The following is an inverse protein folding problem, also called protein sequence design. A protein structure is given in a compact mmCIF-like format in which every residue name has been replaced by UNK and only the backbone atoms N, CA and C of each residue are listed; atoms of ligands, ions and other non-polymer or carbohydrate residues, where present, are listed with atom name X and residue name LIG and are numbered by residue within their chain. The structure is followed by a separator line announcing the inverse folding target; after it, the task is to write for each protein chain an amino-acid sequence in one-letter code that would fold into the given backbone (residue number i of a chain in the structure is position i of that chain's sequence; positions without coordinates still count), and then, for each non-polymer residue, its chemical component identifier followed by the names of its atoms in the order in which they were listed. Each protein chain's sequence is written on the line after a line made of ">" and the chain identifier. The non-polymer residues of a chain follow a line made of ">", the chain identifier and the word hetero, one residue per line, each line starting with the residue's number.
data_IF_743711392864
#
_entry.id   IF_743711392864
#
_cell.length_a   1.000
_cell.length_b   1.000
_cell.length_c   1.000
_cell.angle_alpha   90.00
_cell.angle_beta   90.00
_cell.angle_gamma   90.00
#
_symmetry.space_group_name_H-M   'P 1'
#
loop_
_entity.id
_entity.type
_entity.pdbx_description
1 polymer ?
#
# COMPACT_ATOMS: atom_id res chain seq x y z
N UNK A 1 2.56 13.39 -9.20
CA UNK A 1 2.48 13.37 -11.04
C UNK A 1 3.63 14.47 -11.27
N UNK A 2 4.66 15.32 -11.38
CA UNK A 2 5.35 15.59 -11.31
C UNK A 2 6.67 15.35 -11.37
N UNK A 3 6.67 14.85 -10.31
CA UNK A 3 8.21 14.07 -10.34
C UNK A 3 7.70 12.62 -11.25
N UNK A 4 6.86 12.07 -11.47
CA UNK A 4 7.08 10.73 -12.52
C UNK A 4 7.07 12.04 -14.13
N UNK A 5 6.43 12.98 -13.93
CA UNK A 5 6.94 13.61 -15.69
C UNK A 5 8.63 13.88 -15.60
N UNK A 6 9.21 13.93 -14.58
CA UNK A 6 10.72 13.95 -14.33
C UNK A 6 11.00 12.46 -14.48
N UNK A 7 10.73 11.82 -14.48
CA UNK A 7 11.09 10.60 -14.89
C UNK A 7 11.65 9.13 -13.42
N UNK A 8 11.04 9.79 -12.53
CA UNK A 8 11.45 9.38 -11.07
C UNK A 8 10.19 8.65 -10.92
N UNK A 9 11.20 7.25 -10.45
CA UNK A 9 10.10 6.59 -9.77
C UNK A 9 9.67 6.82 -8.45
N UNK A 10 8.28 6.40 -8.25
CA UNK A 10 7.91 6.87 -7.07
C UNK A 10 7.24 5.97 -6.43
N UNK A 11 7.58 5.83 -4.90
CA UNK A 11 6.53 4.93 -3.98
C UNK A 11 6.27 5.84 -3.24
N UNK A 12 4.79 5.73 -2.68
CA UNK A 12 3.83 6.35 -2.16
C UNK A 12 3.46 5.60 -0.76
N UNK A 13 2.97 6.09 0.18
CA UNK A 13 2.34 5.45 2.14
C UNK A 13 1.54 6.84 1.45
N UNK A 14 0.11 6.30 1.38
CA UNK A 14 -1.24 6.35 1.67
C UNK A 14 -2.45 5.91 1.66
N UNK A 15 -3.25 6.15 3.17
CA UNK A 15 -4.22 5.97 3.58
C UNK A 15 -5.38 5.30 2.80
N UNK A 16 -5.71 6.40 1.52
CA UNK A 16 -6.41 6.27 0.54
C UNK A 16 -5.69 5.75 -0.81
N UNK A 17 -6.58 4.30 -1.50
CA UNK A 17 -6.09 3.77 -2.55
C UNK A 17 -6.62 4.73 -3.45
N UNK A 18 -7.77 5.68 -2.87
CA UNK A 18 -8.31 6.21 -4.66
C UNK A 18 -7.44 7.58 -4.58
N UNK A 19 -6.86 8.24 -3.73
CA UNK A 19 -6.01 9.49 -3.94
C UNK A 19 -4.90 9.66 -5.66
N UNK A 20 -4.90 10.76 -5.92
CA UNK A 20 -4.29 10.72 -7.48
C UNK A 20 -2.88 10.26 -7.15
N UNK A 21 -2.16 10.68 -5.95
CA UNK A 21 -1.04 10.28 -5.84
C UNK A 21 -0.60 8.40 -5.58
N UNK A 22 -1.52 7.84 -4.86
CA UNK A 22 -1.59 6.70 -4.99
C UNK A 22 -1.66 6.26 -6.29
N UNK A 23 -2.65 6.70 -7.17
CA UNK A 23 -2.58 6.15 -8.38
C UNK A 23 -1.63 6.35 -9.69
N UNK A 24 -1.13 7.80 -9.43
CA UNK A 24 0.16 8.35 -10.09
C UNK A 24 1.15 7.20 -9.64
N UNK A 25 1.38 6.80 -8.36
CA UNK A 25 2.53 6.17 -8.21
C UNK A 25 3.06 4.91 -8.76
N UNK A 26 4.44 4.23 -8.84
CA UNK A 26 4.98 3.27 -9.23
C UNK A 26 4.70 2.02 -8.04
N UNK A 27 4.63 2.58 -7.05
CA UNK A 27 4.31 1.91 -5.77
C UNK A 27 3.58 2.18 -5.08
N UNK A 28 2.36 1.42 -4.38
CA UNK A 28 1.52 2.03 -3.34
C UNK A 28 1.20 1.37 -1.77
N UNK A 29 1.88 1.94 -1.21
CA UNK A 29 1.60 1.10 0.65
C UNK A 29 0.31 1.63 0.99
N UNK A 30 -1.10 1.19 1.18
CA UNK A 30 -2.07 1.03 1.63
C UNK A 30 -2.28 1.40 3.18
N UNK A 31 -1.49 2.03 3.38
CA UNK A 31 -1.29 2.14 5.29
C UNK A 31 -0.96 3.07 5.92
N UNK A 32 -1.32 3.66 7.08
CA UNK A 32 -0.82 4.64 7.53
C UNK A 32 0.88 4.72 8.35
N UNK A 33 1.50 5.60 7.90
CA UNK A 33 3.03 6.16 7.65
C UNK A 33 3.34 5.75 9.27
N UNK A 34 2.67 5.73 10.40
CA UNK A 34 3.14 5.43 11.53
C UNK A 34 3.35 4.25 11.59
N UNK A 35 2.77 2.71 11.46
CA UNK A 35 2.20 1.54 10.94
C UNK A 35 3.98 0.89 10.08
N UNK A 36 4.09 1.96 8.80
CA UNK A 36 4.80 1.39 7.96
C UNK A 36 6.12 2.02 7.95
N UNK A 37 6.77 2.95 8.13
CA UNK A 37 7.91 3.21 8.54
C UNK A 37 9.40 2.12 9.23
N UNK A 38 8.51 1.65 10.55
CA UNK A 38 8.66 1.00 11.19
C UNK A 38 8.68 -0.73 10.72
N UNK A 39 7.95 -0.80 9.64
CA UNK A 39 7.78 -2.30 9.17
C UNK A 39 8.93 -2.44 8.02
N UNK A 40 8.97 -1.48 7.37
CA UNK A 40 9.55 -0.99 5.67
C UNK A 40 10.84 -0.98 6.66
N UNK A 41 11.62 -0.27 7.48
CA UNK A 41 12.93 -0.65 8.04
C UNK A 41 13.16 -1.78 8.48
N UNK A 42 12.37 -2.65 9.40
CA UNK A 42 12.61 -4.30 9.25
C UNK A 42 12.52 -4.67 8.32
N UNK A 43 11.61 -5.06 7.48
CA UNK A 43 11.94 -5.90 6.14
C UNK A 43 13.22 -4.97 5.51
N UNK A 44 13.56 -4.08 5.36
CA UNK A 44 15.18 -3.69 4.69
C UNK A 44 15.73 -4.17 5.33
N UNK A 45 16.03 -4.43 6.69
CA UNK A 45 17.04 -5.54 7.65
C UNK A 45 17.04 -6.81 7.41
N UNK A 46 16.28 -6.94 6.90
CA UNK A 46 15.93 -8.79 7.00
C UNK A 46 15.97 -8.77 5.74
N UNK A 47 15.97 -7.69 4.58
CA UNK A 47 16.47 -8.30 2.99
C UNK A 47 18.06 -7.89 2.83
N UNK A 48 18.71 -7.29 3.87
CA UNK A 48 20.45 -7.19 3.35
C UNK A 48 20.82 -8.50 4.13
N UNK A 49 20.58 -9.05 4.96
CA UNK A 49 20.96 -10.39 5.29
C UNK A 49 21.38 -11.52 4.29
N UNK A 50 20.42 -11.69 3.37
CA UNK A 50 19.80 -13.16 2.87
C UNK A 50 19.16 -13.10 1.36
N UNK A 51 18.97 -11.76 0.71
CA UNK A 51 18.70 -11.76 -0.47
C UNK A 51 19.41 -11.85 -1.35
N UNK A 52 19.32 -13.02 -2.36
CA UNK A 52 19.82 -13.59 -3.42
C UNK A 52 19.06 -12.34 -4.77
N UNK A 53 20.19 -11.53 -5.50
CA UNK A 53 20.11 -10.72 -6.41
C UNK A 53 19.17 -10.92 -7.58
N UNK A 54 19.21 -12.18 -7.88
CA UNK A 54 17.98 -12.62 -8.88
C UNK A 54 16.64 -12.91 -8.37
N UNK A 55 16.63 -13.06 -7.11
CA UNK A 55 14.61 -13.25 -6.86
C UNK A 55 14.64 -11.85 -6.17
N UNK A 56 15.56 -11.15 -5.87
CA UNK A 56 14.94 -9.47 -5.49
C UNK A 56 14.36 -9.05 -7.10
N UNK A 57 15.55 -9.25 -8.07
CA UNK A 57 15.37 -8.58 -8.98
C UNK A 57 13.59 -8.99 -10.06
N UNK A 58 13.95 -10.32 -9.64
CA UNK A 58 12.39 -11.17 -10.10
C UNK A 58 11.08 -10.64 -9.20
N UNK A 59 11.47 -10.13 -8.11
CA UNK A 59 10.16 -9.23 -7.17
C UNK A 59 9.62 -8.49 -7.81
N UNK A 60 10.74 -7.50 -7.50
CA UNK A 60 10.58 -6.06 -8.51
C UNK A 60 9.92 -6.34 -9.91
N UNK A 61 10.34 -7.24 -10.74
CA UNK A 61 10.14 -7.17 -12.35
C UNK A 61 8.57 -7.40 -12.23
N UNK A 62 7.77 -8.64 -11.41
CA UNK A 62 6.96 -9.18 -11.19
C UNK A 62 5.66 -8.07 -10.71
N UNK A 63 5.96 -7.07 -10.22
CA UNK A 63 5.86 -5.98 -9.03
C UNK A 63 4.66 -5.15 -10.06
N UNK A 64 3.26 -5.44 -9.04
CA UNK A 64 2.18 -4.37 -10.29
C UNK A 64 1.06 -3.94 -8.88
N UNK A 65 1.70 -2.71 -9.33
CA UNK A 65 1.04 -2.04 -8.48
C UNK A 65 -0.84 -1.62 -8.41
N UNK A 66 -1.27 -2.08 -9.62
CA UNK A 66 -2.67 -2.09 -10.27
C UNK A 66 -3.26 -2.85 -9.30
N UNK A 67 -2.58 -4.20 -9.21
CA UNK A 67 -3.18 -5.98 -8.30
C UNK A 67 -3.44 -5.06 -7.22
N UNK A 68 -2.00 -4.25 -6.49
CA UNK A 68 -2.39 -4.24 -5.04
C UNK A 68 -2.99 -2.98 -4.74
N UNK A 69 -3.27 -2.14 -4.98
CA UNK A 69 -4.39 -1.01 -5.03
C UNK A 69 -5.87 -1.71 -5.44
N UNK A 70 -6.18 -2.44 -6.23
CA UNK A 70 -7.46 -3.81 -6.09
C UNK A 70 -7.52 -4.31 -4.89
N UNK A 71 -6.61 -4.92 -4.76
CA UNK A 71 -6.33 -5.85 -3.26
C UNK A 71 -6.80 -4.88 -2.08
N UNK A 72 -6.10 -3.60 -2.04
CA UNK A 72 -7.09 -2.95 -1.16
C UNK A 72 -8.56 -2.41 -1.19
N UNK A 73 -9.01 -2.17 -2.24
CA UNK A 73 -10.46 -2.02 -2.79
C UNK A 73 -11.06 -3.05 -1.98
N UNK A 74 -10.64 -4.19 -2.69
CA UNK A 74 -11.68 -5.48 -2.24
C UNK A 74 -11.14 -5.52 -0.53
N UNK A 75 -10.20 -5.60 0.23
CA UNK A 75 -10.09 -5.40 1.73
C UNK A 75 -11.02 -4.25 2.28
N UNK A 76 -11.39 -3.49 1.17
CA UNK A 76 -12.68 -2.35 1.62
C UNK A 76 -13.51 -3.01 1.70
N UNK A 77 -14.27 -3.02 0.19
CA UNK A 77 -15.31 -3.67 0.16
C UNK A 77 -15.70 -4.59 0.82
N UNK A 78 -15.10 -6.00 1.57
CA UNK A 78 -15.01 -7.11 2.29
C UNK A 78 -15.38 -6.57 3.63
N UNK A 79 -14.58 -5.12 4.27
CA UNK A 79 -15.13 -4.88 5.34
C UNK A 79 -16.16 -4.11 5.18
N UNK A 80 -16.69 -3.49 4.31
CA UNK A 80 -17.99 -3.02 4.36
C UNK A 80 -19.46 -3.86 4.08
N UNK A 81 -18.76 -4.71 3.47
CA UNK A 81 -20.22 -5.78 3.49
C UNK A 81 -20.76 -6.37 4.77
N UNK A 82 -19.13 -6.59 5.68
CA UNK A 82 -19.33 -7.14 7.36
C UNK A 82 -19.79 -6.14 7.56
N UNK A 83 -19.41 -4.48 7.69
CA UNK A 83 -20.64 -3.39 8.32
C UNK A 83 -21.97 -3.45 8.32
N UNK A 84 -22.34 -3.57 7.27
CA UNK A 84 -23.33 -3.56 6.27
C UNK A 84 -24.41 -4.71 7.04
N UNK A 85 -24.06 -5.55 7.24
CA UNK A 85 -24.91 -6.66 7.75
C UNK A 85 -24.93 -7.01 9.33
N UNK A 86 -24.17 -5.74 9.85
CA UNK A 86 -24.27 -5.41 11.51
C UNK A 86 -24.77 -4.39 12.04
N UNK A 87 -25.00 -3.50 11.15
CA UNK A 87 -25.57 -2.26 11.73
C UNK A 87 -25.18 -1.15 12.57
N UNK A 88 -24.07 -1.19 12.01
CA UNK A 88 -22.97 -0.32 12.95
C UNK A 88 -22.98 1.24 12.62
N UNK A 89 -23.73 1.78 14.00
CA UNK A 89 -24.33 3.27 13.90
C UNK A 89 -23.01 3.48 14.94
N UNK A 90 -22.15 4.75 15.17
CA UNK A 90 -21.31 5.66 16.10
C UNK A 90 -22.39 6.09 17.24
N UNK A 91 -22.00 5.66 18.30
CA UNK A 91 -22.73 6.25 19.53
C UNK A 91 -21.81 7.21 19.95
N UNK A 92 -22.17 8.11 19.95
CA UNK A 92 -21.39 9.36 20.95
C UNK A 92 -21.75 9.11 22.12
N UNK A 93 -20.73 8.56 22.75
CA UNK A 93 -20.74 8.14 23.93
C UNK A 93 -20.15 9.80 24.71
N UNK A 94 -21.23 10.07 25.45
CA UNK A 94 -21.08 11.47 26.49
C UNK A 94 -19.20 11.18 27.44
#
# INVERSE_FOLDING_TARGET
>A
EQLARLGKKIIAVDLNPFSRTAQYAHVTIVDNIVRVMPLLIAASRALQEDADPKVVQKRITSYDNAKILGAAVRAIQQRLKKIARQGIYLRIEE
#
